data_IF_421479582062
#
_entry.id   IF_421479582062
#
_cell.length_a   1.000
_cell.length_b   1.000
_cell.length_c   1.000
_cell.angle_alpha   90.00
_cell.angle_beta   90.00
_cell.angle_gamma   90.00
#
_symmetry.space_group_name_H-M   'P 1'
#
loop_
_entity.id
_entity.type
_entity.pdbx_description
1 polymer ?
#
# COMPACT_ATOMS: atom_id res chain seq x y z
N UNK A 1 4.04 17.12 -7.30
CA UNK A 1 2.94 17.02 -6.58
C UNK A 1 3.30 15.42 -6.24
N UNK A 2 2.92 15.07 -4.83
CA UNK A 2 3.15 13.89 -4.03
C UNK A 2 1.31 13.20 -4.75
N UNK A 3 1.70 12.37 -5.92
CA UNK A 3 0.68 11.30 -5.85
C UNK A 3 0.45 10.60 -4.93
N UNK A 4 -1.17 10.79 -3.98
CA UNK A 4 -0.90 9.60 -3.14
C UNK A 4 -2.07 8.66 -3.15
N UNK A 5 -2.29 7.64 -3.37
CA UNK A 5 -3.87 7.13 -3.43
C UNK A 5 -4.21 6.33 -2.05
N UNK A 6 -5.25 6.67 -1.99
CA UNK A 6 -6.22 5.54 -0.42
C UNK A 6 -5.93 4.35 -0.28
N UNK A 7 -5.53 4.24 1.13
CA UNK A 7 -4.90 2.59 1.23
C UNK A 7 -6.26 1.53 0.76
N UNK A 8 -7.74 2.02 0.77
CA UNK A 8 -8.61 1.66 0.20
C UNK A 8 -8.54 0.88 -1.07
N UNK A 9 -7.98 2.09 -1.90
CA UNK A 9 -7.84 1.83 -3.04
C UNK A 9 -6.38 1.00 -3.49
N UNK A 10 -5.75 1.11 -2.65
CA UNK A 10 -3.99 0.44 -3.16
C UNK A 10 -3.95 -0.79 -3.18
N UNK A 11 -4.67 -1.78 -3.45
CA UNK A 11 -5.17 -3.11 -3.86
C UNK A 11 -4.88 -2.83 -4.84
N UNK A 12 -5.97 -2.25 -5.48
CA UNK A 12 -6.40 -2.49 -7.14
C UNK A 12 -5.10 -1.75 -7.40
N UNK A 13 -4.64 -0.55 -7.12
CA UNK A 13 -3.10 -0.62 -7.79
C UNK A 13 -1.89 -1.20 -7.88
N UNK A 14 -1.80 -2.00 -6.82
CA UNK A 14 -0.60 -3.32 -6.46
C UNK A 14 -1.10 -4.67 -6.85
N UNK A 15 -2.39 -4.57 -7.33
CA UNK A 15 -2.81 -5.50 -8.76
C UNK A 15 -2.08 -5.18 -9.83
N UNK A 16 -1.74 -3.98 -10.30
CA UNK A 16 -0.90 -3.51 -11.80
C UNK A 16 0.44 -3.59 -11.53
N UNK A 17 1.28 -4.06 -10.49
CA UNK A 17 2.24 -4.54 -10.33
C UNK A 17 2.38 -5.64 -9.81
N UNK A 18 1.16 -6.90 -10.36
CA UNK A 18 1.34 -8.28 -10.14
C UNK A 18 1.55 -8.87 -8.35
N UNK A 19 0.93 -8.14 -7.71
CA UNK A 19 0.57 -8.36 -6.19
C UNK A 19 -0.92 -8.42 -6.29
N UNK A 20 -1.50 -9.66 -5.75
CA UNK A 20 -3.13 -9.56 -5.54
C UNK A 20 -3.04 -9.68 -4.03
N UNK A 21 -3.51 -8.23 -3.56
CA UNK A 21 -3.84 -8.22 -1.81
C UNK A 21 -4.97 -7.76 -1.33
N UNK A 22 -5.20 -7.74 -0.08
CA UNK A 22 -6.64 -7.61 0.38
C UNK A 22 -5.95 -6.49 1.55
N UNK A 23 -7.28 -5.72 1.61
CA UNK A 23 -7.23 -4.47 2.47
C UNK A 23 -6.36 -4.91 3.86
N UNK A 24 -7.11 -5.79 4.25
CA UNK A 24 -6.62 -5.91 5.76
C UNK A 24 -5.44 -6.28 5.89
N UNK A 25 -4.71 -7.30 4.93
CA UNK A 25 -2.90 -7.75 4.88
C UNK A 25 -2.22 -6.21 4.13
N UNK A 26 -2.75 -6.01 3.47
CA UNK A 26 -2.31 -4.17 3.12
C UNK A 26 -2.08 -3.40 4.75
N UNK A 27 -3.31 -3.07 5.45
CA UNK A 27 -3.41 -2.21 6.64
C UNK A 27 -2.69 -3.72 7.81
N UNK A 28 -2.38 -4.81 7.68
CA UNK A 28 -1.70 -5.20 8.67
C UNK A 28 -0.15 -5.07 8.44
N UNK A 29 0.83 -4.91 7.46
CA UNK A 29 1.92 -4.27 6.67
C UNK A 29 2.02 -3.03 7.10
N UNK A 30 1.27 -1.81 7.04
CA UNK A 30 1.25 -0.55 8.25
C UNK A 30 1.39 -0.66 9.27
N UNK A 31 0.70 -1.36 9.79
CA UNK A 31 0.44 -1.57 11.52
C UNK A 31 2.00 -2.07 11.67
N UNK A 32 2.38 -2.96 10.78
CA UNK A 32 3.64 -3.89 11.37
C UNK A 32 5.04 -2.85 10.93
N UNK A 33 4.48 -1.32 10.36
CA UNK A 33 5.56 -0.53 9.41
C UNK A 33 6.61 -1.13 8.62
N UNK A 34 6.03 -2.02 8.09
CA UNK A 34 6.26 -2.53 6.39
C UNK A 34 5.95 -1.69 5.64
N UNK A 35 4.94 -1.00 5.59
CA UNK A 35 4.59 -0.11 4.69
C UNK A 35 4.33 1.03 4.81
N UNK A 36 5.22 1.73 3.97
CA UNK A 36 5.20 3.29 4.79
C UNK A 36 3.67 4.05 3.86
N UNK A 37 3.09 4.47 4.82
CA UNK A 37 1.38 5.22 4.41
C UNK A 37 1.38 6.51 5.50
N UNK A 38 0.75 7.43 5.09
CA UNK A 38 0.35 8.70 5.69
C UNK A 38 -1.06 9.05 5.85
N UNK A 39 -1.52 9.63 7.13
CA UNK A 39 -3.36 9.95 7.48
C UNK A 39 -2.74 11.34 6.80
N UNK A 40 -3.99 11.12 5.63
CA UNK A 40 -4.39 12.43 4.59
C UNK A 40 -5.77 12.79 5.33
N UNK A 41 -6.12 14.17 6.41
CA UNK A 41 -7.14 13.97 7.17
C UNK A 41 -7.92 12.26 7.69
N UNK A 42 -8.92 12.52 7.08
CA UNK A 42 -9.56 10.83 7.88
C UNK A 42 -8.99 9.34 7.33
N UNK A 43 -8.47 9.59 6.55
CA UNK A 43 -8.20 8.64 5.92
C UNK A 43 -6.42 8.14 5.28
N UNK A 44 -5.77 6.87 5.87
CA UNK A 44 -4.42 6.20 5.24
C UNK A 44 -4.41 6.29 3.78
N UNK A 45 -3.45 7.20 3.35
CA UNK A 45 -2.61 6.63 1.91
C UNK A 45 -1.52 6.54 1.72
N UNK A 46 -1.22 5.97 0.59
CA UNK A 46 0.03 5.03 0.47
C UNK A 46 0.47 6.29 -0.90
N UNK A 47 1.79 6.85 -1.29
CA UNK A 47 2.39 7.28 -1.94
C UNK A 47 2.44 6.65 -3.18
N UNK A 48 1.76 6.47 -4.62
CA UNK A 48 1.93 5.98 -6.02
C UNK A 48 2.92 5.39 -6.15
N UNK A 49 4.55 6.35 -6.14
CA UNK A 49 5.85 5.70 -6.50
C UNK A 49 6.39 4.64 -5.74
N UNK A 50 5.69 4.68 -4.27
CA UNK A 50 6.18 3.70 -3.37
C UNK A 50 5.44 2.19 -3.97
N UNK A 51 4.25 2.28 -4.67
CA UNK A 51 3.40 1.00 -4.86
C UNK A 51 4.08 -0.30 -5.67
N UNK A 52 5.61 0.11 -6.48
CA UNK A 52 6.62 -0.95 -6.88
C UNK A 52 6.99 -1.63 -5.63
N UNK A 53 7.85 -1.15 -4.93
CA UNK A 53 8.65 -1.22 -3.31
C UNK A 53 7.58 -1.78 -2.58
N UNK A 54 6.09 -1.32 -2.04
CA UNK A 54 5.23 -2.48 -1.52
C UNK A 54 5.12 -3.16 -1.89
N UNK A 55 5.00 -3.37 -3.27
CA UNK A 55 4.29 -5.16 -3.93
C UNK A 55 5.48 -5.79 -3.81
N UNK A 56 6.86 -5.33 -3.82
CA UNK A 56 7.75 -6.48 -3.81
C UNK A 56 7.92 -6.81 -2.36
N UNK A 57 8.09 -5.70 -1.33
CA UNK A 57 7.77 -6.26 -0.33
C UNK A 57 7.00 -7.42 0.71
N UNK A 58 5.90 -6.78 -0.23
CA UNK A 58 4.71 -7.74 0.59
C UNK A 58 4.85 -9.17 -0.10
N UNK A 59 5.48 -9.54 -1.43
CA UNK A 59 5.83 -10.88 -2.21
C UNK A 59 6.72 -11.40 -1.15
N UNK A 60 7.47 -11.00 -0.73
CA UNK A 60 9.07 -11.83 -0.10
C UNK A 60 8.06 -12.18 1.33
N UNK A 61 7.55 -11.73 2.30
CA UNK A 61 6.69 -11.97 3.12
C UNK A 61 5.80 -13.27 2.89
N UNK A 62 5.86 -13.93 2.06
CA UNK A 62 5.22 -15.35 1.95
C UNK A 62 6.28 -16.21 1.86
#
# INVERSE_FOLDING_TARGET
MQDTIPLTDAPRALAAHGLATTYQRLWGAVVAGQVPAERVGKRWHVREADLAVIAKTLKRGV
#
